data_IF_940316542507
#
_entry.id   IF_940316542507
#
_cell.length_a   1.000
_cell.length_b   1.000
_cell.length_c   1.000
_cell.angle_alpha   90.00
_cell.angle_beta   90.00
_cell.angle_gamma   90.00
#
_symmetry.space_group_name_H-M   'P 1'
#
loop_
_entity.id
_entity.type
_entity.pdbx_description
1 polymer ?
#
# COMPACT_ATOMS: atom_id res chain seq x y z
N UNK A 1 -31.70 34.90 27.43
CA UNK A 1 -31.19 34.54 25.74
C UNK A 1 -30.16 33.17 26.77
N UNK A 2 -30.64 31.83 26.16
CA UNK A 2 -29.65 30.62 26.25
C UNK A 2 -28.48 31.08 26.10
N UNK A 3 -27.35 30.46 27.20
CA UNK A 3 -25.80 30.41 26.60
C UNK A 3 -25.88 29.73 25.45
N UNK A 4 -25.13 30.72 24.33
CA UNK A 4 -24.75 29.95 23.08
C UNK A 4 -23.22 29.34 23.40
N UNK A 5 -22.97 28.12 23.99
CA UNK A 5 -21.88 27.49 24.00
C UNK A 5 -21.09 27.37 22.52
N UNK A 6 -21.69 27.70 21.65
CA UNK A 6 -21.27 27.70 20.20
C UNK A 6 -20.10 28.31 19.67
N UNK A 7 -21.12 29.53 20.12
CA UNK A 7 -20.61 31.17 19.47
C UNK A 7 -19.05 31.48 20.95
N UNK A 8 -19.43 30.59 21.98
CA UNK A 8 -18.29 31.04 22.84
C UNK A 8 -17.13 30.27 21.64
N UNK A 9 -16.85 29.04 21.96
CA UNK A 9 -15.96 28.73 21.26
C UNK A 9 -15.36 28.64 20.14
N UNK A 10 -16.24 29.00 19.03
CA UNK A 10 -15.80 29.63 18.00
C UNK A 10 -15.21 30.98 17.87
N UNK A 11 -15.22 31.57 18.90
CA UNK A 11 -14.69 32.98 19.55
C UNK A 11 -13.47 32.86 19.66
N UNK A 12 -12.94 31.55 20.38
CA UNK A 12 -11.62 31.63 20.62
C UNK A 12 -10.98 31.51 19.84
N UNK A 13 -9.23 31.82 20.52
CA UNK A 13 -8.32 31.58 19.40
C UNK A 13 -7.76 30.30 19.52
N UNK A 14 -7.23 30.01 18.44
CA UNK A 14 -6.93 28.19 18.24
C UNK A 14 -5.14 28.38 18.57
N UNK A 15 -4.87 27.46 19.67
CA UNK A 15 -3.17 27.54 19.57
C UNK A 15 -2.51 26.37 18.12
N UNK A 16 -3.39 26.13 17.48
CA UNK A 16 -2.72 25.62 16.33
C UNK A 16 -2.47 26.55 15.00
N UNK A 17 -1.52 26.52 14.23
CA UNK A 17 -1.44 27.33 13.17
C UNK A 17 -2.33 26.76 12.03
N UNK A 18 -2.09 25.29 11.99
CA UNK A 18 -2.77 24.44 11.29
C UNK A 18 -2.96 23.12 11.78
N UNK A 19 -4.37 22.64 11.75
CA UNK A 19 -4.36 21.66 12.67
C UNK A 19 -4.88 19.91 11.30
N UNK A 20 -4.29 20.59 9.87
CA UNK A 20 -4.23 19.75 8.85
C UNK A 20 -2.81 18.57 9.16
N UNK A 21 -1.72 19.07 9.94
CA UNK A 21 -0.44 18.21 10.52
C UNK A 21 -1.18 16.90 11.51
N UNK A 22 -2.27 17.13 12.02
CA UNK A 22 -2.43 16.54 13.10
C UNK A 22 -3.41 15.46 12.51
N UNK A 23 -3.96 15.89 11.11
CA UNK A 23 -5.04 14.78 10.52
C UNK A 23 -4.04 13.56 10.30
N UNK A 24 -4.80 11.99 10.58
CA UNK A 24 -3.99 10.80 10.85
C UNK A 24 -3.63 10.28 9.10
N UNK A 25 -4.16 11.34 8.01
CA UNK A 25 -3.80 11.35 6.63
C UNK A 25 -2.45 12.02 6.50
N UNK A 26 -2.00 12.75 7.44
CA UNK A 26 -0.97 13.76 7.34
C UNK A 26 0.25 12.69 7.00
N UNK A 27 1.15 12.52 5.72
CA UNK A 27 2.36 11.98 5.59
C UNK A 27 4.14 13.33 5.60
N UNK A 28 4.17 13.19 6.87
CA UNK A 28 5.51 14.76 6.66
C UNK A 28 6.69 13.94 5.91
N UNK A 29 7.37 15.30 5.86
CA UNK A 29 8.55 15.03 4.83
C UNK A 29 9.68 14.34 5.47
N UNK A 30 10.03 14.62 6.70
CA UNK A 30 10.77 13.58 7.32
C UNK A 30 10.13 12.38 8.16
N UNK A 31 10.55 11.11 8.37
CA UNK A 31 10.08 10.37 9.43
C UNK A 31 11.04 9.67 10.64
N UNK A 32 11.57 10.96 11.45
CA UNK A 32 12.61 10.19 12.40
C UNK A 32 12.71 9.48 12.83
N UNK A 33 13.90 8.84 13.23
CA UNK A 33 14.05 6.95 13.48
C UNK A 33 13.48 6.17 12.64
N UNK A 34 13.35 6.30 11.48
CA UNK A 34 12.43 5.58 10.18
C UNK A 34 13.23 5.58 8.78
N UNK A 35 14.68 6.11 9.36
CA UNK A 35 15.00 6.09 7.67
C UNK A 35 15.83 5.00 7.68
N UNK A 36 16.21 3.77 8.44
CA UNK A 36 16.27 2.39 8.19
C UNK A 36 15.18 1.92 7.19
N UNK A 37 14.53 1.91 7.72
CA UNK A 37 13.50 1.27 7.14
C UNK A 37 13.03 1.74 5.63
N UNK A 38 12.86 3.27 5.58
CA UNK A 38 12.76 3.56 4.08
C UNK A 38 13.98 3.35 3.42
N UNK A 39 15.22 3.11 3.58
CA UNK A 39 16.22 2.77 2.79
C UNK A 39 16.09 1.16 2.90
N UNK A 40 15.62 0.44 3.30
CA UNK A 40 15.22 -0.75 3.27
C UNK A 40 14.70 -1.35 2.07
N UNK A 41 13.14 -0.81 2.14
CA UNK A 41 12.51 -0.03 1.38
C UNK A 41 12.71 0.64 -0.44
N UNK A 42 13.67 1.32 -0.43
CA UNK A 42 14.56 2.08 -1.27
C UNK A 42 15.79 0.92 -1.79
N UNK A 43 16.21 -0.26 -1.22
CA UNK A 43 16.79 -1.02 -1.74
C UNK A 43 16.32 -2.14 -2.28
N UNK A 44 15.20 -2.36 -1.69
CA UNK A 44 14.70 -3.61 -2.34
C UNK A 44 13.45 -3.29 -3.58
N UNK A 45 13.18 -2.15 -3.71
CA UNK A 45 12.70 -1.44 -5.13
C UNK A 45 12.79 -0.96 -5.88
N UNK A 46 14.24 -0.52 -5.61
CA UNK A 46 15.44 0.02 -6.62
C UNK A 46 15.26 -0.36 -8.12
N UNK A 47 14.63 -1.94 -8.42
CA UNK A 47 14.78 -2.29 -9.42
C UNK A 47 13.68 -1.80 -10.35
N UNK A 48 12.03 -1.29 -9.55
CA UNK A 48 11.26 -0.99 -10.78
C UNK A 48 11.89 0.57 -10.95
N UNK A 49 12.75 1.11 -10.87
CA UNK A 49 13.41 2.14 -11.28
C UNK A 49 14.29 1.81 -12.56
N UNK A 50 15.04 0.79 -12.24
CA UNK A 50 16.84 0.84 -12.96
C UNK A 50 16.32 0.02 -14.25
N UNK A 51 15.38 -0.90 -13.92
CA UNK A 51 15.22 -2.12 -14.91
C UNK A 51 13.20 -2.16 -14.56
N UNK A 52 12.83 -0.91 -15.56
CA UNK A 52 11.32 -1.32 -15.17
C UNK A 52 10.62 -2.10 -16.01
N UNK A 53 9.92 -3.32 -15.63
CA UNK A 53 8.79 -4.20 -15.84
C UNK A 53 9.69 -5.33 -15.95
N UNK A 54 10.94 -5.51 -15.32
CA UNK A 54 11.72 -6.92 -15.23
C UNK A 54 11.06 -7.55 -13.80
N UNK A 55 11.11 -7.07 -13.15
CA UNK A 55 10.55 -7.58 -11.37
C UNK A 55 9.47 -6.98 -11.11
N UNK A 56 8.30 -7.76 -10.44
CA UNK A 56 7.56 -7.30 -9.59
C UNK A 56 8.10 -7.38 -8.27
N UNK A 57 7.96 -6.31 -7.27
CA UNK A 57 8.52 -6.46 -5.69
C UNK A 57 7.50 -6.49 -4.97
N UNK A 58 7.51 -7.92 -3.99
CA UNK A 58 6.75 -7.54 -3.04
C UNK A 58 7.23 -7.84 -1.60
N UNK A 59 6.63 -6.93 -0.84
CA UNK A 59 7.00 -7.10 0.68
C UNK A 59 6.10 -6.45 1.51
N UNK A 60 6.43 -6.92 3.00
CA UNK A 60 5.79 -7.22 3.93
C UNK A 60 6.14 -6.03 5.48
N UNK A 61 5.55 -5.36 5.73
CA UNK A 61 5.74 -4.49 7.15
C UNK A 61 5.08 -4.51 7.99
N UNK A 62 5.73 -5.40 9.17
CA UNK A 62 4.80 -5.81 10.26
C UNK A 62 4.98 -4.81 11.73
N UNK A 63 4.08 -5.29 12.95
CA UNK A 63 4.26 -4.78 13.86
C UNK A 63 3.48 -4.08 14.46
N UNK A 64 3.56 -3.87 15.75
CA UNK A 64 2.35 -2.95 16.90
C UNK A 64 1.53 -1.54 16.01
N UNK A 65 0.81 -1.23 16.86
CA UNK A 65 -0.09 0.02 16.39
C UNK A 65 1.01 1.31 16.59
N UNK A 66 0.79 2.17 15.90
CA UNK A 66 1.29 3.37 16.14
C UNK A 66 2.96 3.33 15.81
N UNK A 67 3.47 2.29 15.42
CA UNK A 67 5.34 2.30 15.17
C UNK A 67 5.28 3.32 13.74
N UNK A 68 4.28 3.72 13.18
CA UNK A 68 4.57 4.28 11.74
C UNK A 68 4.74 3.64 10.55
N UNK A 69 4.41 2.17 10.40
CA UNK A 69 4.20 1.62 9.77
C UNK A 69 3.49 2.52 7.82
N UNK A 70 2.32 2.38 8.51
CA UNK A 70 1.55 2.85 6.99
C UNK A 70 2.16 4.41 6.34
N UNK A 71 2.66 5.40 7.15
CA UNK A 71 3.62 6.54 7.26
C UNK A 71 4.55 6.34 6.47
N UNK A 72 5.41 5.19 7.17
CA UNK A 72 6.51 4.84 6.16
C UNK A 72 6.39 4.30 4.44
N UNK A 73 5.43 3.76 4.60
CA UNK A 73 4.84 3.35 3.47
C UNK A 73 4.46 4.14 2.35
N UNK A 74 3.43 5.05 2.80
CA UNK A 74 2.96 6.03 2.02
C UNK A 74 3.85 6.91 1.56
N UNK A 75 5.25 7.50 2.86
CA UNK A 75 6.20 8.28 2.27
C UNK A 75 7.42 7.53 1.66
N UNK A 76 7.69 6.37 1.61
CA UNK A 76 8.17 6.08 0.21
C UNK A 76 7.42 5.47 -0.85
N UNK A 77 6.30 5.43 -1.06
CA UNK A 77 6.04 5.16 -2.12
C UNK A 77 5.74 6.80 -3.11
N UNK A 78 5.69 7.76 -2.51
CA UNK A 78 5.50 9.09 -2.46
C UNK A 78 7.01 9.39 -3.64
N UNK A 79 8.07 8.48 -2.76
CA UNK A 79 9.58 9.12 -3.18
C UNK A 79 9.45 7.93 -4.21
N UNK A 80 8.85 6.91 -4.42
CA UNK A 80 9.29 6.05 -5.68
C UNK A 80 8.70 6.59 -7.20
N UNK A 81 7.15 7.37 -6.28
CA UNK A 81 6.74 7.89 -7.97
C UNK A 81 7.40 9.21 -8.25
N UNK A 82 8.20 10.04 -7.56
CA UNK A 82 8.46 11.30 -7.71
C UNK A 82 10.24 10.95 -8.48
N UNK A 83 10.61 9.77 -7.60
CA UNK A 83 12.19 9.14 -8.81
C UNK A 83 11.60 8.56 -9.87
N UNK A 84 10.30 8.13 -10.45
CA UNK A 84 9.66 7.68 -11.37
C UNK A 84 9.92 8.58 -12.73
N UNK A 85 8.84 9.79 -12.63
CA UNK A 85 8.43 10.64 -12.68
C UNK A 85 9.95 11.42 -13.80
N UNK A 86 11.04 11.84 -12.33
CA UNK A 86 11.90 12.16 -13.39
C UNK A 86 12.95 11.35 -14.44
N UNK A 87 12.31 10.24 -14.29
CA UNK A 87 12.65 9.34 -15.33
C UNK A 87 11.73 8.63 -16.39
N UNK A 88 11.08 9.81 -16.54
CA UNK A 88 9.11 8.97 -17.70
C UNK A 88 9.01 7.85 -17.41
N UNK A 89 9.04 7.31 -16.32
CA UNK A 89 8.64 5.77 -15.70
C UNK A 89 6.89 6.54 -15.44
N UNK A 90 6.01 5.60 -15.96
CA UNK A 90 4.60 5.91 -15.65
C UNK A 90 4.64 4.81 -14.38
N UNK A 91 4.82 4.98 -12.94
CA UNK A 91 4.65 4.71 -11.68
C UNK A 91 3.38 5.66 -11.29
N UNK A 92 2.36 5.06 -11.17
CA UNK A 92 1.48 4.85 -9.84
C UNK A 92 1.64 4.73 -8.84
N UNK A 93 1.35 5.04 -7.57
CA UNK A 93 1.08 4.50 -6.19
C UNK A 93 -0.72 4.72 -5.87
N UNK A 94 -0.89 3.31 -5.35
CA UNK A 94 -2.07 3.27 -4.70
C UNK A 94 -2.44 2.59 -3.22
N UNK A 95 -2.54 3.46 -2.68
CA UNK A 95 -3.21 2.40 -1.34
C UNK A 95 -4.28 2.12 -0.74
N UNK A 96 -4.93 1.35 -0.46
CA UNK A 96 -5.81 0.70 -0.14
C UNK A 96 -6.06 0.07 1.58
N UNK A 97 -6.92 1.00 2.39
CA UNK A 97 -7.01 0.45 3.58
C UNK A 97 -8.05 -1.05 3.46
N UNK A 98 -7.81 -2.01 3.90
CA UNK A 98 -8.30 -3.37 3.94
C UNK A 98 -9.33 -3.44 4.99
N UNK A 99 -9.64 -3.16 5.94
CA UNK A 99 -10.94 -2.52 7.00
C UNK A 99 -11.65 -2.19 6.15
N UNK A 100 -11.38 -0.90 5.42
CA UNK A 100 -12.60 -0.22 4.65
C UNK A 100 -13.25 -1.18 3.68
N UNK A 101 -12.04 -1.47 3.10
CA UNK A 101 -12.40 -2.44 1.51
C UNK A 101 -12.83 -3.84 1.92
N UNK A 102 -14.37 -4.56 2.03
CA UNK A 102 -13.97 -5.70 3.36
C UNK A 102 -14.37 -7.06 1.98
N UNK A 103 -13.98 -6.90 1.15
CA UNK A 103 -13.81 -8.04 -0.12
C UNK A 103 -12.45 -7.85 -1.51
N UNK A 104 -12.62 -8.95 -1.61
CA UNK A 104 -11.34 -8.96 -2.94
C UNK A 104 -11.68 -8.01 -3.94
N UNK A 105 -12.87 -8.77 -4.25
CA UNK A 105 -13.83 -7.73 -5.13
C UNK A 105 -14.32 -5.87 -5.36
N UNK A 106 -13.98 -5.27 -3.93
CA UNK A 106 -13.90 -3.75 -3.82
C UNK A 106 -12.40 -3.86 -3.65
N UNK A 107 -11.65 -4.46 -3.44
CA UNK A 107 -10.04 -4.21 -3.47
C UNK A 107 -9.90 -3.95 -5.30
N UNK A 108 -9.86 -5.36 -5.82
CA UNK A 108 -9.69 -4.79 -6.97
C UNK A 108 -10.28 -4.07 -8.57
N UNK A 109 -11.81 -4.12 -7.62
CA UNK A 109 -12.50 -2.55 -8.59
C UNK A 109 -11.98 -1.58 -8.36
N UNK A 110 -11.43 -1.11 -6.66
CA UNK A 110 -10.53 0.20 -6.26
C UNK A 110 -9.00 0.39 -7.12
N UNK A 111 -8.51 -0.88 -7.51
CA UNK A 111 -7.83 -0.88 -8.41
C UNK A 111 -7.43 -0.83 -9.40
N UNK A 112 -8.48 -1.09 -10.41
CA UNK A 112 -9.07 -1.17 -11.67
C UNK A 112 -9.82 0.85 -11.71
N UNK A 113 -10.18 0.75 -10.99
CA UNK A 113 -10.69 2.41 -10.72
C UNK A 113 -10.09 3.47 -10.60
N UNK A 114 -8.55 3.46 -10.40
CA UNK A 114 -7.33 4.32 -10.63
C UNK A 114 -7.26 4.52 -12.14
N UNK A 115 -7.18 3.28 -12.99
CA UNK A 115 -7.09 3.86 -14.05
C UNK A 115 -8.21 3.96 -14.88
N UNK A 116 -9.62 3.53 -14.53
CA UNK A 116 -11.01 3.23 -15.33
C UNK A 116 -11.85 4.43 -14.48
N UNK A 117 -11.78 5.00 -13.88
CA UNK A 117 -12.53 5.96 -12.61
C UNK A 117 -14.63 5.79 -12.88
N UNK A 118 -14.87 5.45 -14.34
CA UNK A 118 -16.15 5.22 -14.54
C UNK A 118 -16.91 3.50 -14.58
N UNK A 119 -15.62 2.90 -14.79
CA UNK A 119 -15.68 1.34 -14.62
C UNK A 119 -16.99 0.63 -13.84
N UNK A 120 -17.89 0.05 -14.39
CA UNK A 120 -19.13 -0.15 -13.61
C UNK A 120 -18.84 -0.72 -12.36
N UNK A 121 -20.08 -0.61 -11.58
CA UNK A 121 -19.70 -1.42 -10.11
C UNK A 121 -20.05 -2.06 -9.87
N UNK A 122 -20.56 -3.27 -11.12
CA UNK A 122 -21.26 -4.51 -10.89
C UNK A 122 -21.23 -5.01 -12.26
N UNK A 123 -20.65 -6.77 -12.30
CA UNK A 123 -21.47 -7.33 -13.30
C UNK A 123 -20.00 -7.67 -14.22
N UNK A 124 -18.72 -8.17 -12.83
CA UNK A 124 -17.63 -9.12 -13.21
C UNK A 124 -17.18 -9.50 -12.21
N UNK A 125 -16.26 -10.43 -12.06
CA UNK A 125 -15.93 -11.02 -11.15
C UNK A 125 -14.79 -10.75 -10.82
N UNK A 126 -13.84 -11.33 -9.23
CA UNK A 126 -13.09 -10.91 -8.42
C UNK A 126 -11.81 -11.06 -10.02
N UNK A 127 -11.52 -11.87 -10.82
CA UNK A 127 -10.66 -12.64 -11.51
C UNK A 127 -10.32 -11.81 -12.59
N UNK A 128 -11.94 -11.40 -12.91
CA UNK A 128 -11.88 -10.71 -14.35
C UNK A 128 -11.67 -9.20 -13.98
N UNK A 129 -11.95 -8.56 -12.96
CA UNK A 129 -11.00 -7.29 -12.57
C UNK A 129 -9.60 -7.01 -12.92
N UNK A 130 -8.92 -8.26 -12.20
CA UNK A 130 -7.56 -8.14 -11.90
C UNK A 130 -7.04 -8.76 -13.33
N UNK A 131 -7.49 -9.18 -14.16
CA UNK A 131 -7.57 -9.44 -16.02
C UNK A 131 -7.20 -7.93 -16.20
N UNK A 132 -8.73 -7.25 -16.24
CA UNK A 132 -8.61 -6.09 -17.14
C UNK A 132 -7.37 -5.10 -16.20
N UNK A 133 -7.26 -5.29 -15.20
CA UNK A 133 -6.36 -4.49 -14.98
C UNK A 133 -5.18 -4.45 -15.32
N UNK A 134 -4.54 -5.67 -15.39
CA UNK A 134 -3.06 -5.92 -15.93
C UNK A 134 -2.87 -5.74 -17.55
N UNK A 135 -4.64 -6.13 -18.19
CA UNK A 135 -4.35 -5.07 -19.61
C UNK A 135 -4.37 -4.00 -19.79
N UNK A 136 -4.83 -3.24 -18.95
CA UNK A 136 -5.22 -1.35 -19.01
C UNK A 136 -3.72 -1.04 -18.20
N UNK A 137 -2.48 -1.75 -17.48
CA UNK A 137 -1.23 -1.21 -17.55
C UNK A 137 -0.35 -1.96 -18.23
N UNK A 138 -0.63 -2.57 -18.86
CA UNK A 138 -0.07 -3.30 -20.22
C UNK A 138 0.06 -2.18 -21.11
N UNK A 139 -1.28 -2.15 -22.02
CA UNK A 139 -1.78 -1.42 -22.89
C UNK A 139 -1.06 0.22 -22.80
N UNK A 140 -1.19 0.99 -21.04
CA UNK A 140 -0.81 2.23 -20.82
C UNK A 140 0.23 2.63 -20.86
N UNK A 141 1.25 1.56 -20.41
CA UNK A 141 2.65 1.24 -20.41
C UNK A 141 3.07 1.54 -18.71
N UNK A 142 1.71 1.34 -17.83
CA UNK A 142 1.80 1.62 -16.56
C UNK A 142 2.34 1.21 -15.59
N UNK A 143 2.94 1.41 -14.43
CA UNK A 143 3.35 0.35 -13.63
C UNK A 143 2.56 0.89 -12.22
N UNK A 144 2.16 0.07 -11.29
CA UNK A 144 1.63 -0.38 -9.76
C UNK A 144 2.15 -0.28 -8.87
N UNK A 145 2.54 0.30 -7.93
CA UNK A 145 2.78 0.13 -6.07
C UNK A 145 1.57 0.30 -5.61
N UNK A 146 0.97 -1.13 -4.90
CA UNK A 146 -0.03 -0.76 -4.17
C UNK A 146 0.48 -1.69 -3.19
N UNK A 147 -0.42 -0.35 -2.05
CA UNK A 147 0.14 -0.55 -0.43
C UNK A 147 -1.54 -1.46 -0.08
N UNK A 148 -1.27 -2.32 0.56
CA UNK A 148 -2.42 -3.06 1.01
C UNK A 148 -2.28 -2.67 2.82
N UNK A 149 -3.05 -2.12 3.13
CA UNK A 149 -2.85 -1.34 4.59
C UNK A 149 -4.06 -2.75 5.83
N UNK A 150 -3.52 -2.63 6.56
CA UNK A 150 -4.56 -3.50 7.79
C UNK A 150 -4.41 -4.97 7.23
N UNK A 151 -3.69 -5.31 6.35
CA UNK A 151 -4.24 -6.83 5.23
C UNK A 151 -4.24 -8.07 6.52
N UNK A 152 -4.17 -7.99 7.96
CA UNK A 152 -3.87 -8.74 9.08
C UNK A 152 -5.35 -9.03 9.14
N UNK A 153 -6.06 -7.63 9.02
CA UNK A 153 -7.53 -7.45 9.63
C UNK A 153 -8.37 -8.37 8.23
N UNK A 154 -8.18 -8.16 7.14
CA UNK A 154 -8.61 -8.52 6.25
C UNK A 154 -8.58 -10.54 5.71
N UNK A 155 -7.47 -10.66 6.04
CA UNK A 155 -7.14 -12.29 6.17
C UNK A 155 -7.84 -13.06 6.98
N UNK A 156 -7.72 -12.71 8.09
CA UNK A 156 -8.36 -12.99 9.17
C UNK A 156 -9.68 -13.42 8.98
N UNK A 157 -11.00 -12.40 8.30
CA UNK A 157 -12.13 -12.24 8.02
C UNK A 157 -12.36 -13.04 7.25
N UNK A 158 -11.65 -13.04 6.03
CA UNK A 158 -11.99 -13.45 4.85
C UNK A 158 -11.06 -14.59 3.92
N UNK A 159 -9.87 -14.89 4.65
CA UNK A 159 -9.00 -15.64 4.26
C UNK A 159 -7.76 -15.34 3.48
N UNK A 160 -6.98 -15.83 2.96
CA UNK A 160 -5.33 -15.42 2.32
C UNK A 160 -5.56 -14.93 0.99
N UNK A 161 -6.83 -15.55 0.31
CA UNK A 161 -7.36 -15.57 -1.64
C UNK A 161 -6.57 -14.09 -1.83
N UNK A 162 -6.38 -13.37 -1.53
CA UNK A 162 -6.37 -11.98 -1.95
C UNK A 162 -4.53 -11.64 -1.79
N UNK A 163 -4.19 -12.20 -1.24
CA UNK A 163 -2.27 -12.56 -1.45
C UNK A 163 -2.11 -13.58 -2.50
N UNK A 164 -2.75 -14.50 -2.19
CA UNK A 164 -2.64 -15.69 -3.32
C UNK A 164 -2.54 -15.37 -4.82
N UNK A 165 -4.06 -14.26 -4.61
CA UNK A 165 -4.34 -13.97 -6.07
C UNK A 165 -2.91 -12.91 -7.06
N UNK A 166 -2.73 -11.64 -5.92
CA UNK A 166 -2.12 -11.12 -6.19
C UNK A 166 -0.48 -11.35 -6.48
N UNK A 167 0.27 -12.37 -5.51
CA UNK A 167 0.86 -13.08 -5.94
C UNK A 167 1.25 -13.90 -7.10
N UNK A 168 0.44 -14.87 -7.06
CA UNK A 168 0.24 -15.61 -8.49
C UNK A 168 -0.08 -14.92 -10.22
N UNK A 169 -0.39 -13.74 -9.98
CA UNK A 169 -0.92 -12.84 -10.91
C UNK A 169 0.48 -11.93 -11.38
N UNK A 170 1.13 -12.22 -10.48
CA UNK A 170 2.97 -11.08 -10.65
C UNK A 170 3.62 -12.32 -11.21
N UNK A 171 3.83 -13.58 -11.05
CA UNK A 171 4.70 -15.04 -11.17
C UNK A 171 4.32 -15.71 -12.27
N UNK A 172 2.76 -15.93 -12.98
CA UNK A 172 2.10 -16.12 -14.03
C UNK A 172 2.61 -15.54 -15.55
N UNK A 173 3.37 -14.13 -15.48
CA UNK A 173 3.66 -13.25 -16.42
C UNK A 173 5.10 -13.93 -17.06
N UNK A 174 5.25 -15.10 -17.32
CA UNK A 174 6.80 -15.44 -18.11
C UNK A 174 6.80 -14.64 -19.12
N UNK A 175 8.05 -13.93 -19.24
CA UNK A 175 8.17 -12.83 -20.28
C UNK A 175 7.25 -12.24 -20.79
N UNK A 176 6.46 -11.25 -20.25
CA UNK A 176 5.53 -10.22 -19.76
C UNK A 176 6.33 -8.97 -18.99
N UNK A 177 6.19 -8.33 -19.28
CA UNK A 177 7.13 -6.83 -18.34
C UNK A 177 5.61 -7.09 -17.23
N UNK A 178 6.43 -7.26 -16.15
CA UNK A 178 5.89 -6.99 -14.81
C UNK A 178 5.31 -5.53 -14.05
N UNK A 179 4.00 -5.38 -13.87
CA UNK A 179 3.49 -3.96 -13.89
C UNK A 179 3.43 -4.00 -12.53
N UNK A 180 2.96 -4.26 -11.85
CA UNK A 180 2.22 -4.47 -10.27
C UNK A 180 3.62 -5.08 -9.21
N UNK A 181 3.77 -4.23 -8.12
CA UNK A 181 4.36 -4.26 -7.14
C UNK A 181 3.57 -3.96 -5.73
N UNK A 182 3.77 -4.78 -4.77
CA UNK A 182 2.69 -4.53 -3.44
C UNK A 182 3.58 -4.48 -2.29
N UNK A 183 3.29 -3.27 -1.28
CA UNK A 183 3.38 -3.28 0.05
C UNK A 183 2.62 -3.63 1.04
N UNK A 184 2.65 -5.02 1.38
CA UNK A 184 1.40 -5.72 2.80
C UNK A 184 1.51 -5.03 3.93
N UNK A 185 1.19 -4.25 4.36
CA UNK A 185 1.26 -3.78 6.20
C UNK A 185 -0.07 -4.39 6.72
N UNK A 186 0.67 -4.97 7.98
CA UNK A 186 -0.25 -5.35 8.88
C UNK A 186 0.46 -5.20 10.58
N UNK A 187 -0.03 -5.91 11.52
CA UNK A 187 0.12 -6.03 12.80
C UNK A 187 1.01 -7.90 12.63
N UNK A 188 0.61 -8.45 12.35
CA UNK A 188 0.94 -10.32 12.31
C UNK A 188 -0.23 -10.84 10.71
N UNK A 189 0.70 -11.08 9.85
CA UNK A 189 0.04 -11.02 8.48
C UNK A 189 0.24 -12.38 8.57
N UNK A 190 -0.53 -13.26 8.84
CA UNK A 190 -0.90 -14.97 8.39
C UNK A 190 -0.19 -15.13 7.12
N UNK A 191 1.06 -15.81 7.51
CA UNK A 191 1.68 -16.72 6.40
C UNK A 191 2.04 -17.58 5.97
N UNK A 192 0.78 -18.48 5.97
CA UNK A 192 0.74 -19.45 6.11
C UNK A 192 0.54 -20.90 4.85
N UNK A 193 1.66 -21.98 5.24
CA UNK A 193 1.89 -23.13 3.86
C UNK A 193 0.25 -23.31 2.95
N UNK A 194 -0.47 -23.48 3.92
CA UNK A 194 -2.25 -23.48 3.39
C UNK A 194 -2.73 -22.45 2.52
N UNK A 195 -2.22 -21.59 2.09
CA UNK A 195 -3.08 -20.32 1.61
C UNK A 195 -2.06 -20.02 0.39
N UNK A 196 -0.40 -20.16 0.48
CA UNK A 196 0.65 -19.82 -0.32
C UNK A 196 1.38 -20.82 -0.87
N UNK A 197 2.10 -20.84 -1.87
CA UNK A 197 3.18 -22.32 -2.01
C UNK A 197 4.06 -21.69 -1.39
N UNK A 198 4.68 -22.50 -1.88
CA UNK A 198 6.24 -22.94 -0.71
C UNK A 198 7.52 -21.59 -1.26
N UNK A 199 7.25 -21.17 -2.65
CA UNK A 199 8.20 -20.22 -3.16
C UNK A 199 7.92 -19.28 -3.02
N UNK A 200 6.49 -18.76 -2.79
CA UNK A 200 6.21 -17.57 -3.04
C UNK A 200 6.35 -16.91 -1.19
N UNK A 201 5.63 -18.12 -0.07
CA UNK A 201 5.64 -17.92 0.76
C UNK A 201 7.77 -17.62 1.54
N UNK A 202 8.75 -18.16 0.83
CA UNK A 202 9.84 -18.09 0.97
C UNK A 202 10.46 -16.49 0.56
N UNK A 203 9.93 -16.49 -0.77
CA UNK A 203 10.27 -15.02 -1.27
C UNK A 203 9.44 -13.72 -0.24
N UNK A 204 8.08 -13.66 0.16
CA UNK A 204 7.54 -12.87 1.03
C UNK A 204 8.09 -12.97 2.31
N UNK A 205 8.61 -14.26 3.19
CA UNK A 205 9.70 -13.90 4.41
C UNK A 205 10.95 -13.03 4.27
N UNK A 206 11.49 -13.69 3.09
CA UNK A 206 12.61 -12.57 2.56
C UNK A 206 12.58 -11.42 2.60
N UNK A 207 11.41 -10.99 2.29
CA UNK A 207 11.24 -9.44 2.38
C UNK A 207 9.98 -8.95 3.30
N UNK A 208 10.32 -9.31 4.55
CA UNK A 208 9.33 -8.82 5.93
C UNK A 208 10.34 -8.07 6.66
N UNK A 209 9.73 -6.87 6.88
CA UNK A 209 10.42 -6.14 7.60
C UNK A 209 9.28 -5.65 9.25
N UNK A 210 10.02 -6.03 10.62
CA UNK A 210 9.31 -5.82 11.45
C UNK A 210 9.64 -4.94 12.24
N UNK A 211 8.49 -3.60 12.72
CA UNK A 211 8.67 -2.70 13.35
C UNK A 211 8.63 -2.42 14.77
N UNK A 212 9.76 -1.97 15.28
CA UNK A 212 9.41 -1.87 17.14
C UNK A 212 8.97 -0.46 17.15
N UNK A 213 8.48 -0.66 17.97
CA UNK A 213 8.04 0.28 19.29
C UNK A 213 9.05 2.07 19.25
N UNK A 214 9.18 2.73 19.55
CA UNK A 214 10.11 4.08 19.32
C UNK A 214 10.02 3.88 20.67
N UNK A 215 11.28 4.26 20.90
CA UNK A 215 11.88 4.26 22.43
C UNK A 215 11.71 5.18 22.84
N UNK A 216 11.75 5.71 24.02
CA UNK A 216 11.32 6.84 24.79
C UNK A 216 12.07 7.81 24.24
N UNK A 217 13.42 7.63 23.57
CA UNK A 217 14.38 9.10 22.95
C UNK A 217 13.55 9.56 21.91
N UNK A 218 12.64 8.63 21.13
CA UNK A 218 12.11 8.56 19.96
C UNK A 218 10.81 9.08 19.84
N UNK A 219 10.19 9.14 20.95
CA UNK A 219 8.40 10.39 20.99
C UNK A 219 8.84 11.34 21.42
#
# INVERSE_FOLDING_TARGET
MPHDYVEEELGRRSVFKSEQFLSIDYVPEALPHRELELRTLAQSFKTLITTPGRTSQRFIIEGPVGTGKTAVAKRFTEQMVQAAERRGIRLHKLHINCRINKSEYLVYLRMLREFKPKFPRRGHSPEELLQMLVEVLDVEDRYLLLILDELDYFINQRGGNILYDLTRLMDDRLNAPQRLSMIAVGRNIPLDGNVLDSSILSTLQRNLMRFERYSSEAL
#
